data_IF_799682740893
#
_entry.id   IF_799682740893
#
_cell.length_a   1.000
_cell.length_b   1.000
_cell.length_c   1.000
_cell.angle_alpha   90.00
_cell.angle_beta   90.00
_cell.angle_gamma   90.00
#
_symmetry.space_group_name_H-M   'P 1'
#
loop_
_entity.id
_entity.type
_entity.pdbx_description
1 polymer ?
#
# COMPACT_ATOMS: atom_id res chain seq x y z
N UNK A 1 -4.73 18.28 -5.80
CA UNK A 1 -4.83 18.07 -7.84
C UNK A 1 -6.09 18.44 -8.16
N UNK A 2 -7.14 18.47 -7.89
CA UNK A 2 -8.58 19.04 -8.51
C UNK A 2 -8.32 20.22 -8.92
N UNK A 3 -7.86 21.00 -7.98
CA UNK A 3 -7.88 22.58 -8.62
C UNK A 3 -7.02 23.00 -9.56
N UNK A 4 -5.67 22.02 -10.11
CA UNK A 4 -4.68 22.38 -10.69
C UNK A 4 -5.32 21.74 -12.23
N UNK A 5 -6.12 20.64 -11.71
CA UNK A 5 -6.98 20.22 -13.23
C UNK A 5 -7.62 21.29 -13.71
N UNK A 6 -8.29 21.94 -12.83
CA UNK A 6 -9.43 23.07 -13.19
C UNK A 6 -8.56 24.31 -13.74
N UNK A 7 -7.87 25.01 -13.19
CA UNK A 7 -7.22 25.88 -13.34
C UNK A 7 -6.26 25.78 -14.87
N UNK A 8 -5.68 24.37 -15.04
CA UNK A 8 -4.79 24.41 -16.04
C UNK A 8 -5.83 24.26 -17.61
N UNK A 9 -7.38 23.71 -17.25
CA UNK A 9 -8.61 23.33 -18.00
C UNK A 9 -8.58 24.97 -18.62
N UNK A 10 -8.52 25.55 -17.86
CA UNK A 10 -8.76 27.10 -18.32
C UNK A 10 -7.41 27.73 -18.77
N UNK A 11 -6.62 27.65 -18.66
CA UNK A 11 -5.16 28.41 -18.85
C UNK A 11 -4.72 27.39 -20.71
N UNK A 12 -4.39 26.34 -20.04
CA UNK A 12 -4.06 25.75 -21.46
C UNK A 12 -4.73 24.50 -22.05
N UNK A 13 -5.52 24.03 -21.10
CA UNK A 13 -6.57 22.65 -21.80
C UNK A 13 -5.70 21.89 -22.56
N UNK A 14 -4.79 21.52 -21.68
CA UNK A 14 -3.76 19.97 -22.47
C UNK A 14 -5.14 19.14 -22.60
N UNK A 15 -5.36 17.99 -23.44
CA UNK A 15 -5.62 17.28 -23.59
C UNK A 15 -4.89 15.70 -22.67
N UNK A 16 -3.93 15.76 -22.11
CA UNK A 16 -3.46 14.73 -21.36
C UNK A 16 -2.65 16.14 -19.96
N UNK A 17 -2.74 14.74 -19.08
CA UNK A 17 -2.32 15.35 -17.58
C UNK A 17 -0.90 14.45 -16.94
N UNK A 18 -0.19 14.88 -16.52
CA UNK A 18 0.67 14.20 -16.14
C UNK A 18 1.00 14.74 -15.05
N UNK A 19 0.59 13.76 -13.50
CA UNK A 19 0.62 13.54 -12.58
C UNK A 19 2.41 13.08 -12.03
N UNK A 20 2.93 14.06 -11.45
CA UNK A 20 4.48 13.78 -10.55
C UNK A 20 4.65 14.37 -9.60
N UNK A 21 5.06 13.37 -8.16
CA UNK A 21 5.16 14.10 -6.73
C UNK A 21 6.58 14.78 -6.83
N UNK A 22 6.20 15.90 -6.01
CA UNK A 22 7.54 16.56 -6.05
C UNK A 22 9.37 15.82 -5.62
N UNK A 23 8.65 14.70 -5.08
CA UNK A 23 10.27 13.78 -4.90
C UNK A 23 10.42 12.77 -5.89
N UNK A 24 9.57 13.08 -6.74
CA UNK A 24 10.17 12.46 -8.40
C UNK A 24 10.57 13.23 -9.59
N UNK A 25 11.58 12.77 -10.54
CA UNK A 25 11.69 13.55 -11.74
C UNK A 25 11.81 12.85 -12.73
N UNK A 26 11.53 13.17 -13.82
CA UNK A 26 11.60 12.74 -15.23
C UNK A 26 13.01 12.09 -15.46
N UNK A 27 13.60 11.01 -15.44
CA UNK A 27 15.09 9.99 -16.02
C UNK A 27 15.04 9.75 -17.68
N UNK A 28 13.63 9.72 -18.30
CA UNK A 28 13.74 9.13 -19.81
C UNK A 28 13.07 10.43 -20.08
N UNK A 29 13.76 11.16 -21.13
CA UNK A 29 13.63 12.29 -21.74
C UNK A 29 12.70 12.09 -22.54
N UNK A 30 12.42 10.74 -23.20
CA UNK A 30 11.38 10.53 -24.02
C UNK A 30 10.25 9.83 -23.42
N UNK A 31 9.81 9.75 -22.50
CA UNK A 31 9.02 9.61 -21.55
C UNK A 31 7.82 10.01 -22.65
N UNK A 32 7.52 11.18 -22.31
CA UNK A 32 5.99 12.02 -22.91
C UNK A 32 5.60 11.50 -24.31
N UNK A 33 7.00 11.19 -24.96
CA UNK A 33 7.05 10.66 -26.55
C UNK A 33 6.32 9.20 -26.28
N UNK A 34 6.57 8.31 -25.14
CA UNK A 34 6.92 6.89 -24.88
C UNK A 34 5.26 6.63 -24.48
N UNK A 35 4.42 7.97 -23.67
CA UNK A 35 3.34 7.78 -23.05
C UNK A 35 2.27 8.24 -24.65
N UNK A 36 2.47 9.27 -25.02
CA UNK A 36 1.75 9.76 -26.20
C UNK A 36 1.55 8.56 -27.55
N UNK A 37 2.73 7.78 -27.78
CA UNK A 37 2.47 6.59 -28.34
C UNK A 37 1.61 5.49 -27.86
N UNK A 38 1.89 5.10 -26.61
CA UNK A 38 0.72 4.37 -26.19
C UNK A 38 -0.69 4.69 -26.15
N UNK A 39 -1.31 6.19 -26.11
CA UNK A 39 -2.19 6.60 -25.76
C UNK A 39 -3.07 6.97 -26.98
N UNK A 40 -2.13 7.41 -27.79
CA UNK A 40 -2.27 8.07 -29.46
C UNK A 40 -2.26 6.91 -30.23
N UNK A 41 -1.37 6.07 -30.23
CA UNK A 41 -1.18 5.19 -31.34
C UNK A 41 -2.43 3.64 -30.87
N UNK A 42 -3.27 3.52 -30.10
CA UNK A 42 -4.08 2.36 -30.07
C UNK A 42 -5.65 2.74 -31.04
N UNK A 43 -6.03 1.57 -31.59
CA UNK A 43 -6.69 1.49 -32.10
C UNK A 43 -8.35 2.29 -32.03
N UNK A 44 -8.44 1.81 -30.77
CA UNK A 44 -9.29 2.33 -29.81
C UNK A 44 -9.37 3.27 -28.38
N UNK A 45 -9.76 4.37 -28.16
CA UNK A 45 -9.40 5.28 -26.81
C UNK A 45 -9.29 4.57 -25.68
N UNK A 46 -10.49 3.84 -25.95
CA UNK A 46 -10.87 3.28 -24.76
C UNK A 46 -9.22 2.16 -23.79
N UNK A 47 -8.77 1.74 -24.93
CA UNK A 47 -7.76 0.88 -24.76
C UNK A 47 -6.50 1.74 -23.58
N UNK A 48 -6.61 2.94 -23.29
CA UNK A 48 -6.08 3.82 -22.69
C UNK A 48 -6.52 5.10 -22.30
N UNK A 49 -7.41 4.77 -20.84
CA UNK A 49 -7.40 5.99 -20.34
C UNK A 49 -6.54 7.11 -19.35
N UNK A 50 -5.61 5.81 -18.86
CA UNK A 50 -3.91 6.74 -18.59
C UNK A 50 -2.90 5.38 -18.74
N UNK A 51 -1.64 5.69 -18.36
CA UNK A 51 -0.68 5.17 -18.82
C UNK A 51 0.24 5.32 -17.33
N UNK A 52 0.10 4.44 -16.93
CA UNK A 52 1.37 4.49 -15.24
C UNK A 52 2.55 4.09 -15.71
N UNK A 53 3.65 4.59 -15.07
CA UNK A 53 4.85 3.93 -15.17
C UNK A 53 5.24 3.33 -13.62
N UNK A 54 6.03 2.24 -13.54
CA UNK A 54 6.52 1.89 -12.27
C UNK A 54 7.06 3.10 -11.69
N UNK A 55 7.25 2.92 -10.20
CA UNK A 55 7.70 3.86 -9.46
C UNK A 55 9.45 3.22 -9.16
N UNK A 56 10.38 3.89 -9.16
CA UNK A 56 11.62 3.48 -8.85
C UNK A 56 11.89 4.60 -8.21
N UNK A 57 12.97 3.80 -7.72
CA UNK A 57 13.91 4.90 -6.57
C UNK A 57 15.81 4.83 -6.97
N UNK A 58 16.12 6.50 -7.18
CA UNK A 58 17.62 6.76 -6.99
C UNK A 58 18.40 6.08 -6.17
N UNK A 59 18.00 6.40 -5.14
CA UNK A 59 18.74 6.07 -3.76
C UNK A 59 18.06 5.18 -3.11
N UNK A 60 17.68 4.33 -3.83
CA UNK A 60 17.29 2.69 -2.98
C UNK A 60 18.48 1.96 -2.48
N UNK A 61 18.12 1.77 -1.44
CA UNK A 61 18.89 1.03 -0.10
C UNK A 61 19.16 -0.59 -0.73
N UNK A 62 20.26 -0.70 -0.89
CA UNK A 62 21.02 -1.65 -1.48
C UNK A 62 20.00 -2.98 -0.54
N UNK A 63 19.79 -4.09 -1.47
CA UNK A 63 18.92 -5.22 -0.88
C UNK A 63 17.71 -4.87 -0.19
N UNK A 64 16.91 -3.69 -0.34
CA UNK A 64 16.10 -3.21 -0.03
C UNK A 64 15.58 -3.40 1.39
N UNK A 65 16.14 -3.19 2.98
CA UNK A 65 16.03 -3.34 3.65
C UNK A 65 14.59 -3.03 4.58
N UNK A 66 13.77 -2.62 3.91
CA UNK A 66 12.42 -2.19 4.37
C UNK A 66 11.53 -2.43 3.94
N UNK A 67 11.57 -3.50 2.22
CA UNK A 67 10.78 -4.07 1.36
C UNK A 67 9.78 -2.95 0.89
N UNK A 68 10.51 -2.05 0.12
CA UNK A 68 9.69 -0.38 -0.75
C UNK A 68 9.82 -0.59 -1.64
N UNK A 69 10.54 -1.09 -2.15
CA UNK A 69 11.01 -1.18 -3.67
C UNK A 69 10.05 -1.29 -4.08
N UNK A 70 9.15 -3.19 -4.10
CA UNK A 70 8.35 -3.04 -4.92
C UNK A 70 8.73 -3.83 -6.46
N UNK A 71 9.74 -4.02 -6.41
CA UNK A 71 10.06 -3.89 -7.56
C UNK A 71 9.88 -5.58 -8.28
N UNK A 72 9.57 -6.50 -7.93
CA UNK A 72 8.75 -7.97 -7.86
C UNK A 72 7.62 -8.00 -8.06
N UNK A 73 6.71 -7.25 -7.15
CA UNK A 73 5.19 -7.20 -7.37
C UNK A 73 4.74 -5.81 -8.99
N UNK A 74 5.89 -5.38 -9.24
CA UNK A 74 5.85 -4.70 -10.12
C UNK A 74 5.75 -5.39 -11.90
N UNK A 75 7.05 -5.90 -11.34
CA UNK A 75 7.25 -6.93 -12.62
C UNK A 75 6.30 -7.58 -13.33
N UNK A 76 6.15 -8.99 -11.82
CA UNK A 76 4.64 -10.08 -12.02
C UNK A 76 3.29 -9.78 -11.97
N UNK A 77 3.00 -8.78 -10.60
CA UNK A 77 1.40 -8.34 -10.93
C UNK A 77 1.14 -7.55 -11.61
N UNK A 78 1.85 -6.42 -11.65
CA UNK A 78 1.95 -5.54 -12.46
C UNK A 78 1.59 -5.95 -14.07
N UNK A 79 2.52 -6.86 -14.42
CA UNK A 79 2.43 -7.09 -16.15
C UNK A 79 1.24 -7.90 -16.44
N UNK A 80 1.13 -9.23 -14.96
CA UNK A 80 -0.41 -9.94 -15.52
C UNK A 80 -1.65 -9.15 -15.16
N UNK A 81 -1.53 -8.00 -14.30
CA UNK A 81 -2.49 -6.79 -14.64
C UNK A 81 -3.04 -6.25 -15.70
N UNK A 82 -1.81 -6.36 -16.45
CA UNK A 82 -2.37 -5.36 -17.80
C UNK A 82 -2.97 -6.10 -18.66
N UNK A 83 -3.01 -7.56 -18.48
CA UNK A 83 -3.68 -8.37 -19.55
C UNK A 83 -4.72 -8.31 -19.42
N UNK A 84 -5.40 -7.68 -18.34
CA UNK A 84 -6.88 -7.62 -17.94
C UNK A 84 -7.47 -6.69 -18.41
N UNK A 85 -7.84 -5.38 -17.46
CA UNK A 85 -7.97 -3.76 -17.57
C UNK A 85 -6.93 -2.95 -17.36
N UNK A 86 -5.43 -3.57 -16.72
CA UNK A 86 -5.03 -2.63 -16.48
C UNK A 86 -4.25 -1.91 -15.14
N UNK A 87 -2.96 -1.56 -15.14
CA UNK A 87 -2.76 -1.46 -14.01
C UNK A 87 -2.97 0.01 -13.19
N UNK A 88 -2.99 -0.28 -11.75
CA UNK A 88 -3.72 0.69 -10.48
C UNK A 88 -3.06 1.76 -11.00
N UNK A 89 -3.89 2.77 -10.92
CA UNK A 89 -2.94 4.38 -10.34
C UNK A 89 -2.62 4.68 -9.64
N UNK A 90 -1.31 4.60 -9.66
CA UNK A 90 -0.44 4.51 -8.58
C UNK A 90 -0.01 5.56 -7.50
N UNK A 91 -0.62 7.19 -8.05
CA UNK A 91 -0.61 8.28 -7.25
C UNK A 91 0.98 9.07 -7.63
N UNK A 92 1.48 8.70 -8.94
CA UNK A 92 2.89 9.27 -9.54
C UNK A 92 3.10 8.56 -10.77
N UNK A 93 4.04 9.73 -11.41
CA UNK A 93 4.48 8.91 -12.71
C UNK A 93 3.31 8.35 -13.89
N UNK A 94 2.15 8.93 -14.39
CA UNK A 94 1.03 8.58 -14.67
C UNK A 94 0.52 9.97 -15.70
N UNK A 95 -0.51 9.26 -16.75
CA UNK A 95 -0.71 10.53 -17.83
C UNK A 95 -1.88 10.11 -18.18
N UNK A 96 -2.46 10.59 -17.64
CA UNK A 96 -3.89 10.59 -18.02
C UNK A 96 -4.59 11.31 -19.06
N UNK A 97 -5.77 10.77 -19.54
CA UNK A 97 -6.78 12.01 -20.52
C UNK A 97 -7.41 12.80 -19.71
N UNK A 98 -7.39 14.21 -19.89
CA UNK A 98 -8.14 14.88 -19.16
C UNK A 98 -9.69 14.95 -18.98
N UNK A 99 -10.12 14.18 -20.21
CA UNK A 99 -11.21 14.19 -20.42
C UNK A 99 -11.94 12.69 -19.36
N UNK A 100 -10.91 11.94 -19.15
CA UNK A 100 -10.93 10.52 -17.94
C UNK A 100 -11.16 11.49 -16.71
N UNK A 101 -10.64 12.11 -16.31
CA UNK A 101 -10.45 13.13 -15.25
C UNK A 101 -11.43 13.89 -15.04
N UNK A 102 -12.27 14.38 -16.18
CA UNK A 102 -13.70 14.97 -15.65
C UNK A 102 -15.01 13.62 -16.15
N UNK A 103 -14.87 12.73 -16.20
CA UNK A 103 -15.29 11.55 -15.64
C UNK A 103 -16.51 11.37 -16.99
N UNK A 104 -15.72 11.45 -17.85
CA UNK A 104 -16.07 10.57 -19.17
C UNK A 104 -16.12 9.30 -19.07
N UNK A 105 -16.94 8.70 -20.11
CA UNK A 105 -16.93 7.25 -20.41
C UNK A 105 -16.48 6.88 -21.45
N UNK A 106 -15.86 6.18 -22.40
CA UNK A 106 -15.11 5.73 -23.72
C UNK A 106 -16.68 5.54 -24.30
N UNK A 107 -17.62 5.21 -23.89
CA UNK A 107 -19.05 5.43 -24.96
C UNK A 107 -19.58 6.46 -25.07
N UNK A 108 -19.54 7.52 -24.77
CA UNK A 108 -20.06 9.00 -24.60
C UNK A 108 -19.28 9.53 -25.93
N UNK A 109 -20.17 9.35 -27.32
CA UNK A 109 -19.85 9.33 -28.51
C UNK A 109 -20.28 10.30 -28.50
N UNK A 110 -19.98 11.74 -29.15
CA UNK A 110 -20.64 13.00 -29.62
C UNK A 110 -21.21 14.43 -29.00
N UNK A 111 -21.74 13.75 -27.79
CA UNK A 111 -22.90 14.57 -27.16
C UNK A 111 -22.31 14.98 -25.84
N UNK A 112 -21.71 14.71 -24.94
CA UNK A 112 -21.18 14.94 -23.58
C UNK A 112 -20.05 15.50 -23.94
N UNK A 113 -19.12 15.28 -24.60
CA UNK A 113 -17.61 16.05 -24.63
C UNK A 113 -18.00 17.31 -25.08
N UNK A 114 -19.05 17.81 -26.06
CA UNK A 114 -19.48 18.90 -26.40
C UNK A 114 -20.16 20.04 -24.98
N UNK A 115 -20.75 19.74 -24.11
CA UNK A 115 -21.17 20.31 -22.86
C UNK A 115 -20.02 20.34 -22.02
N UNK A 116 -18.67 19.57 -21.78
CA UNK A 116 -17.76 19.48 -21.44
C UNK A 116 -16.80 20.19 -21.87
N UNK A 117 -16.76 21.23 -23.28
CA UNK A 117 -16.40 22.20 -23.59
C UNK A 117 -15.29 23.35 -22.45
N UNK A 118 -14.14 22.82 -22.11
CA UNK A 118 -13.83 23.83 -21.69
C UNK A 118 -14.50 25.17 -21.82
N UNK A 119 -14.49 26.15 -20.24
CA UNK A 119 -15.02 27.30 -20.65
C UNK A 119 -13.78 28.56 -21.55
N UNK A 120 -12.65 27.88 -21.52
CA UNK A 120 -11.51 28.22 -22.04
C UNK A 120 -12.19 28.50 -23.85
N UNK A 121 -12.54 27.04 -24.31
CA UNK A 121 -12.91 26.95 -25.47
C UNK A 121 -14.14 27.98 -26.24
N UNK A 122 -14.85 28.22 -25.30
CA UNK A 122 -16.28 29.20 -24.86
C UNK A 122 -15.79 30.15 -25.67
N UNK A 123 -14.41 30.60 -24.42
CA UNK A 123 -14.26 31.62 -24.55
C UNK A 123 -13.33 32.17 -25.21
N UNK A 124 -12.46 31.28 -26.32
CA UNK A 124 -11.43 31.90 -27.89
C UNK A 124 -12.60 31.83 -28.28
N UNK A 125 -13.47 30.81 -28.68
CA UNK A 125 -14.64 30.93 -29.68
C UNK A 125 -14.90 32.73 -29.56
N UNK A 126 -15.88 33.00 -28.43
CA UNK A 126 -16.24 34.76 -28.18
C UNK A 126 -15.23 35.29 -28.41
N UNK A 127 -14.20 35.72 -28.10
CA UNK A 127 -12.90 36.24 -28.38
C UNK A 127 -12.29 36.64 -29.54
N UNK A 128 -12.49 35.59 -30.20
CA UNK A 128 -11.85 35.55 -31.82
C UNK A 128 -13.09 36.25 -31.88
N UNK A 129 -14.60 36.27 -32.04
CA UNK A 129 -15.54 36.92 -32.96
C UNK A 129 -15.90 38.45 -32.33
N UNK A 130 -15.11 38.80 -31.01
CA UNK A 130 -15.39 40.21 -30.91
C UNK A 130 -13.81 40.66 -30.98
N UNK A 131 -13.26 40.90 -31.83
CA UNK A 131 -11.79 41.10 -32.09
C UNK A 131 -11.03 41.98 -30.86
N UNK A 132 -11.24 41.60 -29.27
CA UNK A 132 -10.53 41.83 -28.35
C UNK A 132 -9.57 41.86 -27.71
N UNK A 133 -8.37 42.93 -27.37
CA UNK A 133 -6.86 43.13 -27.50
C UNK A 133 -6.71 41.87 -26.61
N UNK A 134 -5.45 41.51 -26.73
CA UNK A 134 -4.81 40.14 -26.02
C UNK A 134 -5.01 40.27 -24.62
N UNK A 135 -4.42 41.65 -24.03
CA UNK A 135 -4.03 41.65 -22.75
C UNK A 135 -5.18 41.72 -21.83
N UNK A 136 -6.45 42.23 -22.51
CA UNK A 136 -7.85 42.03 -21.62
C UNK A 136 -8.33 40.27 -21.71
N UNK A 137 -7.78 39.50 -22.79
CA UNK A 137 -8.25 38.24 -22.78
C UNK A 137 -7.72 37.65 -21.62
N UNK A 138 -5.94 38.43 -21.26
CA UNK A 138 -5.33 37.21 -20.37
C UNK A 138 -5.66 37.76 -18.88
N UNK A 139 -6.02 39.00 -19.04
CA UNK A 139 -6.41 39.47 -17.42
C UNK A 139 -7.91 38.92 -17.18
N UNK A 140 -8.78 38.71 -18.10
CA UNK A 140 -10.04 37.75 -17.87
C UNK A 140 -9.90 36.68 -17.55
N UNK A 141 -9.06 36.12 -18.13
CA UNK A 141 -8.37 34.76 -17.92
C UNK A 141 -7.88 34.22 -16.43
N UNK A 142 -7.07 35.37 -16.36
CA UNK A 142 -6.29 34.95 -14.96
C UNK A 142 -7.75 35.47 -13.64
N UNK A 143 -8.59 36.02 -13.69
CA UNK A 143 -9.93 36.52 -13.08
C UNK A 143 -10.81 35.48 -12.51
N UNK A 144 -10.77 34.37 -14.49
CA UNK A 144 -11.72 33.11 -14.59
C UNK A 144 -11.03 32.07 -14.10
N UNK A 145 -9.37 31.85 -13.85
CA UNK A 145 -8.65 31.20 -13.11
C UNK A 145 -8.38 31.37 -11.71
N UNK A 146 -8.37 32.33 -11.19
CA UNK A 146 -9.01 32.89 -9.37
C UNK A 146 -10.11 32.16 -9.01
N UNK A 147 -11.20 32.16 -9.67
CA UNK A 147 -12.55 31.79 -9.63
C UNK A 147 -12.64 30.39 -9.46
N UNK A 148 -11.95 30.03 -10.25
CA UNK A 148 -12.06 27.99 -10.31
C UNK A 148 -11.33 27.47 -9.02
N UNK A 149 -10.35 28.52 -8.70
CA UNK A 149 -9.42 27.77 -7.92
C UNK A 149 -9.78 28.25 -6.24
N UNK A 150 -11.17 29.16 -6.29
CA UNK A 150 -11.71 29.07 -5.02
C UNK A 150 -11.97 28.19 -4.12
N UNK A 151 -12.10 28.75 -2.94
CA UNK A 151 -12.57 27.64 -2.11
C UNK A 151 -14.02 27.08 -1.69
N UNK A 152 -14.63 28.03 -2.12
CA UNK A 152 -15.96 27.59 -2.49
C UNK A 152 -16.32 27.01 -3.40
N UNK A 153 -15.41 27.00 -5.18
CA UNK A 153 -15.78 26.49 -5.97
C UNK A 153 -16.51 24.60 -5.94
N UNK A 154 -15.99 23.88 -5.17
CA UNK A 154 -16.01 21.94 -5.14
C UNK A 154 -17.62 21.87 -4.14
N UNK A 155 -18.34 23.51 -3.74
CA UNK A 155 -19.40 23.42 -2.94
C UNK A 155 -20.44 22.94 -4.20
N UNK A 156 -21.74 22.46 -3.37
CA UNK A 156 -22.80 21.90 -4.31
C UNK A 156 -22.49 21.54 -5.58
N UNK A 157 -21.01 20.94 -5.60
CA UNK A 157 -20.51 20.34 -7.09
C UNK A 157 -20.04 18.70 -7.41
N UNK A 158 -19.98 17.85 -8.47
CA UNK A 158 -19.58 16.71 -8.49
C UNK A 158 -17.97 16.63 -8.97
N UNK A 159 -17.42 17.72 -8.09
CA UNK A 159 -16.20 17.80 -8.38
C UNK A 159 -15.79 16.70 -6.49
N UNK A 160 -14.67 15.77 -7.07
CA UNK A 160 -14.31 14.70 -5.67
C UNK A 160 -14.90 13.47 -5.73
N UNK A 161 -16.26 13.72 -6.36
CA UNK A 161 -17.22 12.52 -5.42
C UNK A 161 -17.40 12.08 -6.78
N UNK A 162 -17.89 12.68 -8.36
CA UNK A 162 -18.14 12.00 -9.23
C UNK A 162 -17.02 12.57 -10.44
N UNK A 163 -16.11 13.95 -10.25
CA UNK A 163 -15.70 14.56 -10.77
C UNK A 163 -14.21 14.40 -10.80
N UNK A 164 -13.18 14.48 -11.52
CA UNK A 164 -11.73 14.35 -10.79
C UNK A 164 -11.00 13.58 -9.96
N UNK A 165 -9.92 13.78 -9.09
CA UNK A 165 -9.57 12.70 -8.13
C UNK A 165 -10.63 12.85 -6.92
N UNK A 166 -11.01 11.70 -6.68
CA UNK A 166 -11.70 11.03 -5.36
C UNK A 166 -11.73 10.96 -4.20
N UNK A 167 -12.25 11.87 -3.59
CA UNK A 167 -12.84 12.10 -2.19
C UNK A 167 -12.77 10.75 -1.34
N UNK A 168 -12.38 10.93 -0.10
CA UNK A 168 -13.15 9.74 0.43
C UNK A 168 -12.16 8.46 1.29
N UNK A 169 -10.34 8.26 1.05
CA UNK A 169 -9.85 7.34 1.39
C UNK A 169 -8.51 8.24 1.31
N UNK A 170 -7.73 7.73 1.87
CA UNK A 170 -6.40 8.22 2.29
C UNK A 170 -5.38 7.69 1.06
N UNK A 171 -5.77 6.86 0.30
CA UNK A 171 -5.36 6.27 -1.08
C UNK A 171 -6.19 6.66 -1.71
N UNK A 172 -6.69 7.90 -2.34
CA UNK A 172 -7.57 8.32 -3.15
C UNK A 172 -6.99 8.05 -5.07
N UNK A 173 -5.71 7.61 -4.74
CA UNK A 173 -4.62 7.15 -6.24
C UNK A 173 -5.55 6.16 -6.36
N UNK A 174 -6.10 4.53 -5.88
CA UNK A 174 -5.77 3.82 -6.22
C UNK A 174 -7.83 3.72 -6.33
N UNK A 175 -8.29 4.44 -5.50
CA UNK A 175 -10.43 4.74 -5.59
C UNK A 175 -10.45 5.50 -6.78
N UNK A 176 -9.29 6.45 -7.61
CA UNK A 176 -9.62 7.08 -8.57
C UNK A 176 -9.44 6.29 -9.78
N UNK A 177 -8.47 5.11 -9.88
CA UNK A 177 -8.39 4.43 -10.69
C UNK A 177 -9.38 3.17 -10.87
N UNK A 178 -9.37 2.82 -9.51
CA UNK A 178 -10.89 1.89 -9.45
C UNK A 178 -11.61 2.15 -10.43
N UNK A 179 -12.55 3.80 -9.78
CA UNK A 179 -13.64 4.59 -10.46
C UNK A 179 -13.22 4.74 -12.27
N UNK A 180 -12.25 5.01 -12.61
CA UNK A 180 -11.80 4.91 -13.99
C UNK A 180 -11.78 3.73 -14.49
N UNK A 181 -11.34 2.58 -13.68
CA UNK A 181 -12.20 1.32 -14.77
C UNK A 181 -13.33 0.53 -14.18
N UNK A 182 -14.00 0.97 -13.97
CA UNK A 182 -15.13 1.31 -13.49
C UNK A 182 -16.41 1.76 -14.19
N UNK A 183 -15.60 2.67 -15.05
CA UNK A 183 -16.50 3.39 -16.13
C UNK A 183 -16.05 2.91 -17.66
N UNK A 184 -15.42 1.56 -17.24
CA UNK A 184 -14.57 0.37 -18.66
C UNK A 184 -13.58 1.17 -19.51
N UNK A 185 -12.60 2.01 -18.78
CA UNK A 185 -11.67 2.54 -19.45
C UNK A 185 -10.87 1.50 -19.00
N UNK A 186 -9.62 0.90 -20.05
CA UNK A 186 -8.65 0.14 -19.73
C UNK A 186 -7.24 1.19 -19.22
N UNK A 187 -6.33 0.92 -18.52
CA UNK A 187 -5.08 1.29 -18.82
C UNK A 187 -3.95 0.62 -19.17
N UNK A 188 -2.73 1.38 -19.04
CA UNK A 188 -1.28 0.72 -19.76
C UNK A 188 -0.30 1.37 -19.04
N UNK A 189 0.84 -0.13 -18.83
CA UNK A 189 1.59 0.01 -18.68
C UNK A 189 2.87 0.54 -18.90
N UNK A 190 3.80 1.51 -18.80
CA UNK A 190 4.67 2.32 -19.28
C UNK A 190 5.80 1.91 -19.12
N UNK A 191 7.18 0.52 -19.39
CA UNK A 191 7.94 0.08 -19.22
C UNK A 191 9.49 0.22 -20.06
N UNK A 192 9.30 1.84 -19.63
CA UNK A 192 10.89 2.39 -21.42
C UNK A 192 11.98 1.55 -20.41
N UNK A 193 13.33 1.73 -21.89
CA UNK A 193 14.17 1.65 -20.83
C UNK A 193 15.22 3.23 -21.57
N UNK A 194 15.97 3.78 -21.04
CA UNK A 194 16.07 4.03 -19.30
C UNK A 194 14.72 4.10 -18.80
N UNK A 195 14.90 4.00 -17.62
CA UNK A 195 13.32 3.64 -16.36
C UNK A 195 12.67 5.36 -16.89
N UNK A 196 11.47 4.95 -16.41
CA UNK A 196 10.79 6.89 -16.68
C UNK A 196 10.97 7.92 -16.10
N UNK A 197 10.83 7.48 -14.55
CA UNK A 197 10.59 8.20 -13.37
C UNK A 197 11.71 7.55 -12.35
N UNK A 198 12.49 8.22 -11.83
CA UNK A 198 13.13 7.84 -10.36
C UNK A 198 12.67 9.13 -9.51
N UNK A 199 12.45 8.47 -8.12
CA UNK A 199 12.51 9.64 -6.68
C UNK A 199 13.18 8.88 -5.58
N UNK A 200 12.91 9.76 -4.54
CA UNK A 200 13.67 9.12 -2.99
C UNK A 200 13.09 8.28 -2.35
N UNK A 201 13.67 7.22 -1.85
CA UNK A 201 13.22 6.22 -1.11
C UNK A 201 12.94 6.63 0.23
N UNK A 202 12.03 5.89 1.14
CA UNK A 202 12.01 6.44 2.44
C UNK A 202 13.11 5.83 3.32
N UNK A 203 14.12 6.80 3.95
CA UNK A 203 15.40 6.53 4.18
C UNK A 203 15.49 5.81 5.69
N UNK A 204 14.25 5.04 6.33
CA UNK A 204 14.25 4.84 7.38
C UNK A 204 13.07 3.77 7.91
N UNK A 205 13.01 3.63 9.22
CA UNK A 205 11.87 2.48 9.61
C UNK A 205 11.07 2.88 9.83
N UNK A 206 10.78 4.49 10.59
CA UNK A 206 9.55 4.67 11.19
C UNK A 206 8.62 5.10 10.25
N UNK A 207 9.82 5.88 9.37
CA UNK A 207 9.42 7.28 7.74
C UNK A 207 8.58 5.99 7.15
N UNK A 208 9.00 4.56 6.66
CA UNK A 208 8.61 3.63 6.30
C UNK A 208 7.57 2.90 6.75
N UNK A 209 7.25 3.14 7.84
CA UNK A 209 6.28 2.47 8.97
C UNK A 209 4.81 3.54 9.02
N UNK A 210 5.07 4.68 8.72
CA UNK A 210 3.99 5.80 9.14
C UNK A 210 3.38 5.30 7.57
N UNK A 211 4.13 5.53 6.46
CA UNK A 211 3.30 5.18 4.92
C UNK A 211 2.91 4.06 4.89
N UNK A 212 3.03 3.07 5.34
CA UNK A 212 2.97 1.73 5.49
C UNK A 212 1.10 2.01 5.93
N UNK A 213 1.08 2.58 6.98
CA UNK A 213 0.06 2.40 7.99
C UNK A 213 -0.83 3.32 7.33
N UNK A 214 -0.98 4.50 6.41
CA UNK A 214 -1.90 5.21 5.56
C UNK A 214 -2.11 4.52 4.30
N UNK A 215 -1.14 3.52 4.03
CA UNK A 215 -1.98 3.02 2.72
C UNK A 215 -2.40 1.73 3.37
N UNK A 216 -2.53 0.70 4.39
CA UNK A 216 -3.70 0.29 4.72
C UNK A 216 -4.90 0.38 4.90
N UNK A 217 -4.31 2.06 5.55
CA UNK A 217 -5.83 2.67 6.21
C UNK A 217 -7.01 3.16 4.74
N UNK A 218 -6.17 3.83 3.81
CA UNK A 218 -6.54 4.32 3.12
C UNK A 218 -7.62 2.82 1.83
N UNK A 219 -6.65 2.15 1.74
CA UNK A 219 -7.09 0.40 1.44
C UNK A 219 -8.16 -0.12 1.88
N UNK A 220 -8.18 0.01 3.14
CA UNK A 220 -9.07 -0.70 3.73
C UNK A 220 -10.52 0.21 3.85
N UNK A 221 -10.34 1.67 3.48
CA UNK A 221 -11.17 2.90 3.51
C UNK A 221 -12.15 2.39 2.05
N UNK A 222 -11.37 2.08 0.92
CA UNK A 222 -11.97 1.61 -0.58
C UNK A 222 -12.81 0.46 -0.06
N UNK A 223 -12.01 -0.82 0.44
CA UNK A 223 -12.91 -2.05 0.63
C UNK A 223 -14.33 -1.61 1.24
N UNK A 224 -14.41 -1.23 2.38
CA UNK A 224 -15.39 -1.19 3.06
C UNK A 224 -16.48 0.08 2.50
N UNK A 225 -15.98 0.93 1.60
CA UNK A 225 -16.68 2.12 0.76
C UNK A 225 -18.22 1.38 0.12
N UNK A 226 -19.06 2.51 -0.24
CA UNK A 226 -20.03 1.99 -1.35
C UNK A 226 -19.55 1.72 -2.70
N UNK A 227 -18.09 2.53 -2.77
CA UNK A 227 -17.37 2.58 -3.96
C UNK A 227 -16.23 1.54 -4.35
N UNK A 228 -16.85 0.43 -3.42
CA UNK A 228 -15.46 -0.86 -3.43
C UNK A 228 -15.48 -1.84 -4.84
N UNK A 229 -15.15 -2.67 -5.64
CA UNK A 229 -14.65 -3.24 -6.41
C UNK A 229 -15.88 -4.31 -6.79
N UNK A 230 -16.10 -4.97 -5.49
CA UNK A 230 -17.32 -5.67 -5.71
C UNK A 230 -18.41 -5.00 -6.45
N UNK A 231 -18.69 -4.05 -5.76
CA UNK A 231 -20.27 -2.98 -6.22
C UNK A 231 -19.75 -2.56 -7.59
N UNK A 232 -18.60 -1.76 -7.56
CA UNK A 232 -18.15 -1.59 -9.06
C UNK A 232 -18.67 -3.15 -10.38
N UNK A 233 -18.47 -4.33 -9.83
CA UNK A 233 -18.51 -5.47 -10.89
C UNK A 233 -19.92 -5.32 -11.04
N UNK A 234 -21.01 -5.38 -9.93
CA UNK A 234 -22.26 -5.74 -9.76
C UNK A 234 -23.06 -4.63 -10.61
N UNK A 235 -22.29 -3.88 -10.35
CA UNK A 235 -23.23 -2.38 -10.72
C UNK A 235 -22.86 -1.41 -11.67
N UNK A 236 -21.10 -1.50 -12.72
CA UNK A 236 -20.78 -0.93 -13.16
C UNK A 236 -19.99 -1.74 -14.03
N UNK A 237 -19.09 -1.65 -15.05
CA UNK A 237 -18.31 -2.38 -16.05
C UNK A 237 -16.58 -2.90 -15.60
N UNK A 238 -16.83 -2.99 -14.35
CA UNK A 238 -15.03 -3.28 -13.95
C UNK A 238 -15.23 -5.16 -14.06
N UNK A 239 -14.40 -5.24 -14.51
CA UNK A 239 -14.35 -7.01 -14.83
C UNK A 239 -13.93 -7.68 -13.97
N UNK A 240 -14.74 -8.77 -13.83
CA UNK A 240 -14.63 -9.42 -13.11
C UNK A 240 -13.28 -9.92 -12.13
N UNK A 241 -11.67 -10.09 -13.12
CA UNK A 241 -10.54 -10.49 -13.07
C UNK A 241 -10.06 -8.65 -12.46
N UNK A 242 -10.36 -8.32 -12.57
CA UNK A 242 -9.85 -6.75 -12.24
C UNK A 242 -10.31 -6.56 -11.11
N UNK A 243 -11.34 -6.90 -10.20
CA UNK A 243 -12.31 -6.65 -9.05
C UNK A 243 -11.22 -7.80 -8.52
N UNK A 244 -10.86 -9.14 -8.64
CA UNK A 244 -9.87 -9.92 -8.00
C UNK A 244 -8.54 -8.89 -7.77
N UNK A 245 -8.18 -8.59 -8.52
CA UNK A 245 -6.93 -7.73 -8.63
C UNK A 245 -7.59 -6.46 -7.61
N UNK A 246 -7.86 -5.73 -7.40
CA UNK A 246 -8.43 -4.85 -6.79
C UNK A 246 -8.55 -5.05 -5.41
N UNK A 247 -9.43 -6.37 -5.15
CA UNK A 247 -9.80 -7.22 -3.81
C UNK A 247 -8.33 -7.08 -3.06
N UNK A 248 -7.37 -8.10 -4.10
CA UNK A 248 -5.89 -8.14 -3.71
C UNK A 248 -4.98 -7.53 -2.74
N UNK A 249 -4.74 -6.49 -3.60
CA UNK A 249 -4.45 -4.73 -2.79
C UNK A 249 -4.92 -4.18 -1.81
N UNK A 250 -6.41 -4.35 -1.64
CA UNK A 250 -7.31 -3.69 -1.13
C UNK A 250 -7.39 -4.37 0.93
N UNK A 251 -6.85 -5.78 0.79
CA UNK A 251 -7.00 -6.71 1.68
C UNK A 251 -6.26 -6.29 2.92
N UNK A 252 -4.70 -5.45 2.60
CA UNK A 252 -3.87 -5.84 3.30
C UNK A 252 -4.47 -5.07 4.84
N UNK A 253 -4.90 -4.85 5.39
CA UNK A 253 -5.64 -4.35 6.79
C UNK A 253 -6.09 -5.00 7.18
N UNK A 254 -6.99 -5.56 6.63
CA UNK A 254 -7.55 -6.84 7.19
C UNK A 254 -6.80 -8.17 7.03
N UNK A 255 -5.94 -8.44 6.11
CA UNK A 255 -4.53 -9.64 6.13
C UNK A 255 -3.70 -9.47 8.05
N UNK A 256 -4.11 -7.98 8.67
CA UNK A 256 -3.03 -7.80 9.52
C UNK A 256 -3.66 -8.85 10.77
N UNK A 257 -4.69 -8.94 10.70
CA UNK A 257 -5.47 -10.02 11.69
C UNK A 257 -5.40 -10.90 11.96
N UNK A 258 -5.50 -12.34 10.69
CA UNK A 258 -4.70 -13.62 10.69
C UNK A 258 -3.52 -13.61 10.67
N UNK A 259 -2.39 -12.78 10.32
CA UNK A 259 -1.25 -12.68 10.29
C UNK A 259 -0.47 -12.67 12.05
N UNK A 260 -1.55 -11.53 12.72
CA UNK A 260 -1.59 -11.82 14.00
C UNK A 260 -1.49 -12.82 15.26
N UNK A 261 -2.81 -13.33 14.50
CA UNK A 261 -2.82 -15.22 15.03
C UNK A 261 -2.33 -15.85 14.54
N UNK A 262 -1.41 -15.96 13.72
CA UNK A 262 -0.73 -16.82 12.80
C UNK A 262 0.69 -16.61 13.60
N UNK A 263 1.24 -15.41 14.31
CA UNK A 263 2.83 -15.05 14.38
C UNK A 263 2.40 -14.95 16.16
N UNK A 264 1.24 -15.69 16.80
CA UNK A 264 1.06 -15.56 18.09
C UNK A 264 0.95 -16.95 18.19
N UNK A 265 0.69 -18.05 17.34
CA UNK A 265 -0.09 -19.25 17.63
C UNK A 265 1.11 -20.11 18.09
N UNK A 266 2.45 -20.18 17.67
CA UNK A 266 3.33 -21.22 18.01
C UNK A 266 3.92 -21.06 19.30
N UNK A 267 3.54 -19.93 19.61
CA UNK A 267 4.15 -19.33 21.63
C UNK A 267 3.02 -20.17 22.16
N UNK A 268 1.57 -19.33 21.79
CA UNK A 268 0.41 -19.72 22.37
C UNK A 268 0.94 -21.45 22.49
N UNK A 269 0.93 -22.77 21.71
CA UNK A 269 0.93 -23.85 21.71
C UNK A 269 2.04 -24.21 22.72
N UNK A 270 3.38 -23.27 22.27
CA UNK A 270 4.12 -23.57 23.67
C UNK A 270 3.70 -23.86 25.04
N UNK A 271 2.87 -22.50 24.86
CA UNK A 271 2.88 -22.18 26.77
C UNK A 271 1.53 -23.13 27.38
N UNK A 272 0.94 -23.92 26.48
CA UNK A 272 -0.39 -24.40 26.81
C UNK A 272 0.04 -26.16 26.59
N UNK A 273 1.28 -26.60 26.23
CA UNK A 273 1.47 -27.86 25.90
C UNK A 273 0.72 -28.20 25.34
N UNK A 274 -0.07 -27.36 23.38
CA UNK A 274 -0.48 -28.07 22.70
C UNK A 274 -0.32 -27.87 21.70
N UNK A 275 -0.74 -28.50 20.45
CA UNK A 275 -0.06 -28.81 19.10
C UNK A 275 -1.14 -28.40 17.91
N UNK A 276 -0.63 -27.82 17.04
CA UNK A 276 -0.80 -27.40 15.68
C UNK A 276 -0.91 -28.01 14.25
N UNK A 277 0.47 -28.81 14.43
CA UNK A 277 0.87 -29.33 13.65
C UNK A 277 1.12 -30.43 13.75
N UNK A 278 0.74 -31.82 12.65
CA UNK A 278 0.79 -33.03 12.66
C UNK A 278 1.93 -33.58 13.38
N UNK A 279 2.00 -34.74 14.34
CA UNK A 279 3.69 -34.89 15.21
C UNK A 279 4.77 -35.14 13.89
N UNK A 280 6.19 -34.96 14.18
CA UNK A 280 7.47 -35.82 13.34
C UNK A 280 7.03 -36.99 12.67
N UNK A 281 6.35 -37.72 13.63
CA UNK A 281 6.83 -39.06 12.99
C UNK A 281 5.40 -39.52 12.49
N UNK A 282 4.53 -38.27 12.20
CA UNK A 282 3.32 -38.35 11.39
C UNK A 282 3.29 -38.39 10.02
N UNK A 283 3.51 -39.12 8.88
CA UNK A 283 3.66 -38.82 7.60
C UNK A 283 2.42 -37.61 7.09
N UNK A 284 1.83 -36.95 7.55
CA UNK A 284 0.98 -35.99 7.56
C UNK A 284 1.67 -34.60 7.52
N UNK A 285 2.81 -34.62 8.02
CA UNK A 285 3.79 -33.77 8.29
C UNK A 285 4.65 -33.29 6.82
N UNK A 286 4.33 -34.42 6.24
CA UNK A 286 4.83 -33.95 4.73
C UNK A 286 3.91 -32.91 3.99
N UNK A 287 2.76 -32.81 4.59
CA UNK A 287 1.74 -31.89 3.73
C UNK A 287 2.47 -30.26 3.84
N UNK A 288 1.98 -29.96 5.13
CA UNK A 288 2.60 -28.33 5.50
C UNK A 288 3.95 -28.13 4.96
N UNK A 289 5.23 -28.95 5.29
CA UNK A 289 6.26 -29.16 4.86
C UNK A 289 6.55 -28.74 3.32
N UNK A 290 6.10 -29.62 2.41
CA UNK A 290 6.37 -29.62 1.18
C UNK A 290 5.37 -28.19 0.60
N UNK A 291 4.08 -27.59 1.40
CA UNK A 291 3.65 -26.06 0.92
C UNK A 291 4.83 -25.09 0.98
N UNK A 292 5.36 -25.37 2.26
CA UNK A 292 6.48 -24.37 2.70
C UNK A 292 7.45 -24.47 1.86
N UNK A 293 8.32 -25.49 1.14
CA UNK A 293 9.30 -25.34 0.66
C UNK A 293 8.73 -25.21 -0.55
N UNK A 294 7.60 -25.12 -0.90
CA UNK A 294 7.52 -24.94 -2.82
C UNK A 294 7.25 -23.17 -2.35
N UNK A 295 6.59 -22.87 -1.19
CA UNK A 295 6.13 -21.21 -1.06
C UNK A 295 8.01 -20.66 -1.16
N UNK A 296 8.77 -20.84 -0.54
CA UNK A 296 10.07 -20.51 -0.33
C UNK A 296 10.78 -20.50 -2.10
N UNK A 297 10.61 -21.67 -2.57
CA UNK A 297 11.25 -21.77 -3.86
C UNK A 297 11.16 -20.78 -4.74
N UNK A 298 9.48 -21.04 -4.85
CA UNK A 298 8.68 -20.34 -5.66
C UNK A 298 8.78 -18.51 -5.54
N UNK A 299 9.11 -17.96 -4.27
CA UNK A 299 9.24 -16.60 -4.35
C UNK A 299 10.84 -16.41 -3.99
N UNK A 300 11.74 -17.40 -4.22
CA UNK A 300 12.84 -17.20 -4.20
C UNK A 300 13.46 -16.96 -5.76
N UNK A 301 12.34 -18.42 -6.42
CA UNK A 301 12.59 -18.38 -8.08
C UNK A 301 12.73 -16.74 -8.84
N UNK A 302 11.08 -16.13 -8.20
CA UNK A 302 10.98 -14.84 -8.75
C UNK A 302 11.78 -13.37 -8.21
N UNK A 303 12.45 -13.58 -7.36
CA UNK A 303 13.78 -12.74 -6.93
C UNK A 303 14.74 -12.74 -8.15
N UNK A 304 15.18 -13.65 -8.08
CA UNK A 304 15.96 -13.82 -8.67
C UNK A 304 15.89 -13.99 -10.07
N UNK A 305 15.28 -14.05 -10.94
CA UNK A 305 14.67 -14.22 -11.99
C UNK A 305 14.67 -12.66 -12.80
N UNK A 306 14.41 -11.44 -11.58
CA UNK A 306 14.60 -10.56 -12.11
C UNK A 306 16.11 -9.59 -11.94
N UNK A 307 17.02 -10.30 -11.03
CA UNK A 307 18.56 -10.07 -11.01
C UNK A 307 18.45 -9.47 -9.49
N UNK A 308 17.69 -9.88 -8.25
CA UNK A 308 17.54 -9.49 -7.34
C UNK A 308 18.24 -10.18 -6.48
N UNK A 309 19.09 -9.70 -5.56
CA UNK A 309 19.58 -11.24 -4.22
C UNK A 309 18.84 -11.32 -3.54
N UNK A 310 19.23 -12.47 -2.88
CA UNK A 310 18.88 -13.88 -2.17
C UNK A 310 18.39 -12.61 -0.38
N UNK A 311 19.25 -11.61 -0.43
CA UNK A 311 19.52 -10.93 0.67
C UNK A 311 17.88 -9.80 0.70
N UNK A 312 17.85 -9.41 -0.73
CA UNK A 312 16.51 -8.97 -0.99
C UNK A 312 15.06 -9.05 -0.67
N UNK A 313 15.17 -10.85 -0.56
CA UNK A 313 13.81 -11.94 -0.90
C UNK A 313 13.84 -11.77 0.66
N UNK A 314 15.00 -12.20 1.05
CA UNK A 314 14.41 -12.66 2.81
C UNK A 314 14.76 -10.96 3.30
N UNK A 315 14.81 -9.90 3.42
CA UNK A 315 14.19 -8.79 3.41
C UNK A 315 12.72 -8.60 3.28
N UNK A 316 12.27 -9.17 2.41
CA UNK A 316 10.81 -8.22 2.00
C UNK A 316 9.63 -9.11 2.85
N UNK A 317 10.30 -10.71 2.71
CA UNK A 317 9.62 -11.67 3.49
C UNK A 317 9.60 -11.65 4.85
N UNK A 318 10.87 -10.89 5.59
CA UNK A 318 10.97 -10.35 6.98
C UNK A 318 9.82 -8.69 7.25
N UNK A 319 10.08 -7.89 6.06
CA UNK A 319 9.21 -6.92 6.04
C UNK A 319 7.78 -6.83 6.23
N UNK A 320 7.09 -7.99 5.33
CA UNK A 320 5.58 -8.16 4.83
C UNK A 320 5.25 -8.59 6.54
N UNK A 321 6.10 -9.60 7.23
CA UNK A 321 4.97 -10.26 8.15
C UNK A 321 5.41 -8.88 9.53
N UNK A 322 5.97 -8.02 9.27
CA UNK A 322 6.71 -7.00 10.28
C UNK A 322 5.34 -5.77 9.96
N UNK A 323 5.91 -5.61 8.63
CA UNK A 323 4.36 -4.64 7.98
C UNK A 323 3.36 -5.00 8.35
N UNK A 324 2.25 -5.96 7.80
CA UNK A 324 0.94 -6.89 8.54
C UNK A 324 1.15 -7.01 9.80
N UNK A 325 1.58 -6.99 11.06
CA UNK A 325 1.57 -7.07 12.22
C UNK A 325 1.69 -5.74 12.54
N UNK A 326 2.45 -4.80 12.34
CA UNK A 326 2.41 -3.66 12.63
C UNK A 326 1.86 -2.49 12.22
N UNK A 327 2.13 -1.40 11.23
CA UNK A 327 1.60 -0.56 10.53
C UNK A 327 0.09 -1.01 10.26
N UNK A 328 -0.16 -1.82 9.07
CA UNK A 328 -1.19 -2.52 8.86
C UNK A 328 -2.44 -3.12 9.38
N UNK A 329 -1.95 -3.47 11.32
CA UNK A 329 -2.73 -3.59 11.90
C UNK A 329 -3.42 -2.15 12.84
N UNK A 330 -1.97 -1.62 12.70
CA UNK A 330 -2.98 -0.05 13.22
C UNK A 330 -3.60 1.18 12.25
N UNK A 331 -3.68 0.79 10.79
CA UNK A 331 -3.97 1.00 9.96
C UNK A 331 -5.95 0.25 9.93
N UNK A 332 -5.73 -1.15 10.07
CA UNK A 332 -7.33 -1.94 10.63
C UNK A 332 -7.95 -1.23 11.63
N UNK A 333 -6.83 -1.05 12.58
CA UNK A 333 -7.83 -0.66 13.77
C UNK A 333 -8.20 0.74 13.28
N UNK A 334 -7.17 1.86 13.02
CA UNK A 334 -7.80 3.11 12.74
C UNK A 334 -9.42 3.31 12.07
N UNK A 335 -9.35 2.04 10.80
CA UNK A 335 -10.61 2.19 10.10
C UNK A 335 -11.87 1.51 11.07
N UNK A 336 -11.76 0.75 12.02
CA UNK A 336 -12.39 -0.27 12.89
C UNK A 336 -12.93 0.72 13.64
N UNK A 337 -12.20 1.91 13.99
CA UNK A 337 -12.62 2.87 15.09
C UNK A 337 -13.54 4.68 14.62
N UNK A 338 -13.29 4.38 13.16
CA UNK A 338 -13.79 5.80 12.61
C UNK A 338 -15.23 4.68 12.15
N UNK A 339 -15.26 3.82 11.98
CA UNK A 339 -16.53 2.99 11.71
C UNK A 339 -17.56 3.12 12.91
N UNK A 340 -16.66 2.54 13.91
CA UNK A 340 -17.56 2.99 15.36
C UNK A 340 -17.08 4.07 15.91
N UNK A 341 -17.34 5.38 14.81
CA UNK A 341 -17.69 7.06 15.38
C UNK A 341 -16.93 7.41 16.87
N UNK A 342 -15.62 6.02 16.78
CA UNK A 342 -15.29 6.48 18.24
C UNK A 342 -13.36 7.59 17.65
N UNK A 343 -13.49 7.88 16.74
CA UNK A 343 -12.47 8.74 16.24
C UNK A 343 -12.53 9.89 14.76
N UNK A 344 -12.03 11.10 15.14
CA UNK A 344 -12.32 11.76 13.59
C UNK A 344 -10.98 11.26 12.80
N UNK A 345 -10.95 11.51 11.34
CA UNK A 345 -9.99 11.19 10.33
C UNK A 345 -8.56 12.29 10.97
N UNK A 346 -7.56 11.78 11.47
CA UNK A 346 -6.58 12.62 11.07
C UNK A 346 -5.58 11.92 9.70
N UNK A 347 -5.26 13.17 9.23
CA UNK A 347 -4.44 12.62 8.11
C UNK A 347 -3.20 12.73 8.53
N UNK A 348 -2.37 11.57 8.36
CA UNK A 348 -1.23 11.59 9.01
C UNK A 348 0.09 11.45 7.87
N UNK A 349 0.74 13.39 7.64
CA UNK A 349 1.38 14.07 6.82
C UNK A 349 2.70 13.04 6.62
N UNK A 350 2.64 11.85 5.88
CA UNK A 350 4.10 10.99 6.04
C UNK A 350 5.37 12.33 5.42
N UNK A 351 6.36 12.87 6.69
CA UNK A 351 7.62 13.55 6.61
C UNK A 351 8.45 13.06 5.98
N UNK A 352 8.81 13.37 4.52
CA UNK A 352 9.70 13.42 3.74
C UNK A 352 10.61 13.87 3.95
N UNK A 353 12.02 13.60 5.00
CA UNK A 353 13.00 14.02 5.42
C UNK A 353 14.25 13.83 4.72
N UNK A 354 15.35 14.21 3.91
CA UNK A 354 16.30 14.54 3.06
C UNK A 354 17.22 13.56 3.88
N UNK A 355 17.97 12.66 3.21
CA UNK A 355 18.71 11.45 4.05
C UNK A 355 20.10 12.65 4.79
N UNK A 356 20.34 12.57 6.10
CA UNK A 356 21.28 13.30 6.43
C UNK A 356 22.51 11.98 5.95
N UNK A 357 23.38 12.56 5.04
CA UNK A 357 24.96 11.75 4.21
C UNK A 357 25.59 11.78 5.78
N UNK A 358 25.64 10.21 6.30
CA UNK A 358 26.40 9.61 7.38
C UNK A 358 26.27 8.49 6.86
N UNK A 359 27.50 8.42 6.04
CA UNK A 359 27.96 7.49 5.62
C UNK A 359 28.50 6.12 6.08
N UNK A 360 27.50 5.61 7.44
CA UNK A 360 28.37 4.49 7.93
C UNK A 360 27.07 3.20 8.20
N UNK A 361 26.06 3.64 8.18
CA UNK A 361 24.74 2.73 8.77
C UNK A 361 23.11 2.84 8.01
N UNK A 362 23.30 3.13 6.87
CA UNK A 362 22.44 3.46 5.96
C UNK A 362 21.85 2.45 5.28
N UNK A 363 20.85 2.01 5.62
CA UNK A 363 19.86 0.88 5.49
C UNK A 363 19.22 0.12 7.36
N UNK A 364 20.29 0.43 8.00
CA UNK A 364 20.08 -0.12 9.70
C UNK A 364 18.50 0.42 9.74
N UNK A 365 17.86 -0.81 10.56
CA UNK A 365 16.35 -0.54 11.14
C UNK A 365 16.46 0.53 11.92
N UNK A 366 15.57 1.23 12.20
CA UNK A 366 15.82 2.40 13.15
C UNK A 366 14.63 2.51 13.87
N UNK A 367 14.02 2.92 15.13
CA UNK A 367 13.08 2.85 15.74
C UNK A 367 12.62 4.69 16.58
N UNK A 368 11.78 4.75 16.89
CA UNK A 368 10.78 5.54 17.85
C UNK A 368 9.93 5.48 18.36
N UNK A 369 9.45 6.92 19.54
CA UNK A 369 8.70 6.20 20.16
C UNK A 369 7.08 6.57 19.72
N UNK A 370 6.91 5.56 18.60
CA UNK A 370 5.08 5.58 18.09
C UNK A 370 4.95 4.05 18.46
N UNK A 371 3.68 4.16 18.75
CA UNK A 371 2.79 2.62 19.09
C UNK A 371 3.15 1.77 18.14
N UNK A 372 3.69 1.99 16.99
CA UNK A 372 3.31 1.40 15.50
C UNK A 372 4.15 0.33 15.81
N UNK A 373 5.37 0.49 16.59
CA UNK A 373 6.65 -0.87 17.02
C UNK A 373 5.69 -1.43 18.09
N UNK A 374 4.67 -0.90 18.74
CA UNK A 374 4.65 -1.95 20.44
C UNK A 374 3.97 -3.58 20.06
N UNK A 375 3.52 -3.81 18.84
CA UNK A 375 2.88 -5.07 18.42
C UNK A 375 4.22 -6.16 17.82
N UNK A 376 4.51 -6.10 17.12
CA UNK A 376 6.20 -6.51 16.93
C UNK A 376 6.73 -6.60 18.13
N UNK A 377 7.26 -5.72 19.00
CA UNK A 377 7.65 -6.10 20.34
C UNK A 377 7.23 -6.95 20.92
N UNK A 378 5.77 -6.90 21.47
CA UNK A 378 4.72 -8.07 21.79
C UNK A 378 4.99 -9.11 21.47
N UNK A 379 4.73 -9.32 20.28
CA UNK A 379 5.14 -10.71 19.64
C UNK A 379 6.43 -11.39 19.72
N UNK A 380 7.39 -10.57 19.37
CA UNK A 380 8.64 -11.30 20.19
C UNK A 380 8.73 -11.47 21.37
N UNK A 381 8.49 -10.58 22.53
CA UNK A 381 8.58 -10.98 23.92
C UNK A 381 7.75 -11.90 24.29
N UNK A 382 6.76 -12.15 23.42
CA UNK A 382 5.93 -13.58 23.78
C UNK A 382 6.41 -15.11 23.37
N UNK A 383 7.24 -14.22 22.32
CA UNK A 383 8.03 -15.74 21.77
C UNK A 383 9.40 -16.07 22.38
N UNK A 384 9.99 -15.43 23.00
CA UNK A 384 10.98 -15.40 23.45
C UNK A 384 10.34 -16.03 25.53
N UNK A 385 9.40 -15.73 25.85
CA UNK A 385 8.82 -16.04 27.02
C UNK A 385 8.77 -17.43 27.44
N UNK A 386 7.64 -17.59 25.56
CA UNK A 386 7.23 -19.30 25.40
C UNK A 386 8.53 -20.25 25.54
N UNK A 387 9.57 -19.80 25.00
CA UNK A 387 11.13 -20.66 24.88
C UNK A 387 11.18 -20.88 26.35
N UNK A 388 11.59 -19.42 27.55
CA UNK A 388 11.63 -19.91 28.62
C UNK A 388 10.68 -20.54 29.65
N UNK A 389 9.22 -20.80 29.28
CA UNK A 389 8.62 -21.49 29.79
C UNK A 389 8.45 -22.96 28.96
N UNK A 390 8.75 -23.16 27.82
CA UNK A 390 9.05 -23.88 27.41
C UNK A 390 10.65 -25.31 27.72
N UNK A 391 11.66 -24.77 27.80
CA UNK A 391 12.59 -25.19 28.18
C UNK A 391 12.98 -25.80 29.31
N UNK A 392 11.88 -24.63 30.35
CA UNK A 392 11.62 -24.57 31.65
C UNK A 392 11.48 -25.37 32.67
N UNK A 393 10.25 -26.21 31.73
CA UNK A 393 9.31 -27.25 32.04
C UNK A 393 7.70 -26.39 32.83
N UNK A 394 7.85 -25.15 32.92
CA UNK A 394 6.90 -24.69 33.00
C UNK A 394 5.75 -24.68 32.10
N UNK A 395 5.26 -25.36 31.29
CA UNK A 395 4.24 -25.18 30.77
C UNK A 395 2.97 -25.52 31.45
N UNK A 396 1.55 -25.66 30.66
CA UNK A 396 0.73 -25.99 31.44
C UNK A 396 0.47 -27.67 31.30
N UNK A 397 -0.14 -28.50 32.20
CA UNK A 397 -0.23 -29.81 31.77
C UNK A 397 -0.61 -30.18 30.69
N UNK A 398 -0.58 -30.93 29.28
CA UNK A 398 -0.95 -31.32 27.82
C UNK A 398 -2.74 -31.98 28.23
N UNK A 399 -3.64 -31.35 27.51
CA UNK A 399 -4.32 -32.32 27.59
C UNK A 399 -4.74 -33.07 26.03
N UNK A 400 -5.20 -34.14 26.31
CA UNK A 400 -4.67 -35.20 25.47
C UNK A 400 -3.89 -35.86 24.82
N UNK A 401 -2.79 -36.29 25.20
CA UNK A 401 -1.35 -36.44 25.02
C UNK A 401 -0.57 -35.42 24.06
N UNK A 402 -1.46 -34.54 23.43
CA UNK A 402 -0.95 -34.05 22.42
C UNK A 402 -0.29 -32.97 22.63
N UNK A 403 0.94 -33.13 23.45
CA UNK A 403 2.15 -32.13 23.43
C UNK A 403 2.70 -31.77 22.21
N UNK A 404 3.06 -29.82 22.72
CA UNK A 404 3.49 -29.07 21.85
C UNK A 404 5.08 -29.79 20.91
N UNK A 405 5.35 -29.94 20.26
CA UNK A 405 6.34 -30.62 19.28
C UNK A 405 7.23 -29.61 18.70
N UNK A 406 8.35 -30.48 18.15
CA UNK A 406 9.54 -30.37 17.55
C UNK A 406 9.03 -29.11 16.32
N UNK A 407 7.53 -29.19 15.70
CA UNK A 407 7.17 -28.06 14.76
C UNK A 407 7.11 -26.62 15.74
N UNK A 408 6.44 -26.94 17.07
CA UNK A 408 5.85 -25.65 17.20
C UNK A 408 7.06 -24.58 17.52
N UNK A 409 8.08 -25.25 18.13
CA UNK A 409 9.42 -24.82 18.47
C UNK A 409 10.08 -24.11 17.34
N UNK A 410 9.88 -24.77 15.89
CA UNK A 410 10.27 -24.18 15.12
C UNK A 410 10.04 -23.10 14.24
N UNK A 411 8.35 -23.51 13.91
CA UNK A 411 7.71 -22.28 13.78
C UNK A 411 7.59 -20.78 14.66
N UNK A 412 8.28 -21.29 16.27
CA UNK A 412 8.42 -19.79 16.74
C UNK A 412 9.72 -19.00 16.70
N UNK A 413 11.11 -20.04 16.30
CA UNK A 413 12.13 -20.00 16.55
C UNK A 413 12.06 -19.10 14.71
N UNK A 414 11.39 -18.98 13.76
CA UNK A 414 11.21 -19.02 12.28
C UNK A 414 10.16 -17.49 12.23
N UNK A 415 9.49 -17.73 13.51
CA UNK A 415 8.83 -16.05 13.71
C UNK A 415 10.36 -15.09 14.64
N UNK A 416 11.17 -15.65 15.66
CA UNK A 416 11.98 -14.44 16.40
C UNK A 416 12.99 -14.34 15.03
N UNK A 417 13.18 -15.07 13.85
CA UNK A 417 14.25 -14.52 12.79
C UNK A 417 13.73 -13.81 11.78
N UNK A 418 12.69 -13.58 11.60
CA UNK A 418 11.21 -12.85 11.14
C UNK A 418 11.76 -11.42 11.40
N UNK A 419 11.65 -11.30 12.87
CA UNK A 419 11.62 -10.38 13.75
C UNK A 419 13.37 -9.90 14.02
N UNK A 420 14.11 -10.20 13.45
CA UNK A 420 15.23 -9.84 13.67
C UNK A 420 15.60 -8.92 13.96
N UNK A 421 14.95 -7.73 13.19
CA UNK A 421 15.42 -6.11 13.59
C UNK A 421 14.86 -5.76 14.91
N UNK A 422 13.95 -6.12 15.20
CA UNK A 422 13.11 -6.23 17.08
C UNK A 422 14.07 -6.55 17.65
N UNK A 423 15.00 -7.75 17.47
CA UNK A 423 15.76 -8.44 18.39
C UNK A 423 16.94 -7.68 18.42
N UNK A 424 17.54 -6.95 17.45
CA UNK A 424 18.64 -6.04 17.84
C UNK A 424 18.64 -4.99 18.32
N UNK A 425 16.74 -4.47 17.81
CA UNK A 425 17.02 -2.77 18.55
C UNK A 425 16.31 -3.57 20.05
N UNK A 426 16.24 -4.21 20.94
CA UNK A 426 15.88 -4.94 22.49
C UNK A 426 17.38 -4.15 23.12
N UNK A 427 18.36 -4.68 22.03
CA UNK A 427 19.90 -4.60 22.46
C UNK A 427 20.43 -3.18 21.61
N UNK A 428 19.72 -2.86 21.28
CA UNK A 428 19.96 -1.00 20.49
C UNK A 428 20.16 -0.01 21.08
N UNK A 429 20.87 1.01 20.94
CA UNK A 429 20.98 2.49 21.27
C UNK A 429 20.98 3.29 20.78
N UNK A 430 20.22 4.35 21.79
CA UNK A 430 19.27 5.68 20.49
C UNK A 430 18.70 5.02 19.57
N UNK A 431 18.73 5.70 18.51
CA UNK A 431 18.04 5.59 17.62
C UNK A 431 17.53 3.69 16.70
N UNK A 432 18.59 3.25 16.91
CA UNK A 432 18.74 1.75 16.83
C UNK A 432 17.81 0.86 17.98
N UNK A 433 17.77 1.71 19.22
CA UNK A 433 17.34 0.81 19.87
C UNK A 433 15.90 1.22 20.21
N UNK A 434 14.75 0.06 20.35
CA UNK A 434 13.61 -0.07 20.44
C UNK A 434 12.89 1.13 22.28
N UNK A 435 12.28 2.49 22.63
CA UNK A 435 12.43 2.81 23.21
C UNK A 435 11.66 1.97 24.55
N UNK A 436 12.74 2.30 25.81
CA UNK A 436 12.26 1.25 27.08
C UNK A 436 10.27 1.53 27.55
N UNK A 437 10.24 2.48 27.16
CA UNK A 437 8.56 2.59 26.99
C UNK A 437 7.77 1.54 26.35
N UNK A 438 8.10 1.47 24.98
CA UNK A 438 7.20 0.66 24.57
C UNK A 438 7.93 -0.76 24.74
N UNK A 439 9.19 -1.61 25.08
CA UNK A 439 9.71 -2.65 25.91
C UNK A 439 8.40 -3.00 27.32
N UNK A 440 8.33 -1.81 28.08
CA UNK A 440 7.67 -2.08 29.25
C UNK A 440 6.52 -2.18 28.72
N UNK A 441 5.57 -1.44 28.02
CA UNK A 441 4.35 -1.72 27.81
C UNK A 441 4.35 -2.94 27.25
N UNK A 442 5.05 -3.33 25.81
CA UNK A 442 4.61 -4.88 25.08
C UNK A 442 5.28 -6.48 26.24
N UNK A 443 5.95 -6.06 27.07
CA UNK A 443 6.15 -7.04 28.19
C UNK A 443 5.15 -6.94 28.93
N UNK A 444 4.54 -6.10 29.21
CA UNK A 444 3.10 -6.02 30.06
C UNK A 444 1.92 -7.01 29.70
N UNK A 445 1.84 -6.17 28.06
CA UNK A 445 1.01 -6.84 26.98
C UNK A 445 1.13 -8.30 27.03
N UNK A 446 2.64 -8.49 26.57
CA UNK A 446 3.46 -10.68 26.76
C UNK A 446 2.64 -11.24 27.94
N UNK A 447 3.42 -10.87 29.32
CA UNK A 447 3.27 -11.46 30.30
C UNK A 447 1.17 -11.67 30.45
N UNK A 448 0.56 -10.01 30.70
CA UNK A 448 -1.14 -10.28 30.45
C UNK A 448 -1.96 -11.38 29.67
N UNK A 449 -1.16 -11.74 28.09
CA UNK A 449 -1.92 -12.96 27.73
C UNK A 449 -1.24 -13.98 28.45
N UNK A 450 0.49 -14.27 28.71
CA UNK A 450 0.60 -15.39 29.57
C UNK A 450 0.04 -16.04 30.64
N UNK A 451 -0.48 -15.07 31.60
CA UNK A 451 -1.67 -15.07 32.63
C UNK A 451 -2.75 -15.43 32.07
N UNK A 452 -3.35 -15.00 31.28
CA UNK A 452 -4.69 -15.67 30.86
C UNK A 452 -5.01 -16.62 30.04
N UNK A 453 -3.64 -16.94 29.27
CA UNK A 453 -3.60 -18.32 28.91
C UNK A 453 -3.54 -19.27 29.78
N UNK A 454 -2.50 -19.03 30.59
CA UNK A 454 -2.22 -20.44 31.74
C UNK A 454 -3.46 -20.21 32.81
N UNK A 455 -4.24 -19.18 32.81
CA UNK A 455 -5.13 -19.00 33.88
C UNK A 455 -6.72 -19.99 33.49
N UNK A 456 -6.83 -19.56 32.29
CA UNK A 456 -7.99 -20.61 31.00
C UNK A 456 -7.76 -22.35 30.92
N UNK A 457 -6.10 -22.25 30.66
CA UNK A 457 -5.90 -23.60 30.80
C UNK A 457 -6.41 -24.61 31.90
N UNK A 458 -6.10 -23.88 33.60
CA UNK A 458 -6.20 -24.18 34.41
C UNK A 458 -7.58 -24.58 34.69
N UNK A 459 -8.87 -23.66 34.30
CA UNK A 459 -10.21 -24.08 34.55
C UNK A 459 -10.60 -24.57 33.86
N UNK A 460 -10.39 -25.23 32.68
CA UNK A 460 -10.44 -26.68 31.96
C UNK A 460 -10.72 -28.20 32.26
N UNK A 461 -9.94 -27.83 33.53
CA UNK A 461 -9.26 -29.21 34.08
C UNK A 461 -10.69 -29.31 35.23
N UNK A 462 -11.24 -28.86 35.77
CA UNK A 462 -12.53 -28.97 36.68
C UNK A 462 -13.50 -29.03 35.89
#
# INVERSE_FOLDING_TARGET
>A
MNVLTRVSGLMTNAPFILNLDCDMFVNNPNIVRHAMCLLLGSRNERESGFVQCPQYFYDGLKHDPFGNQFEVLHKYLGNGIVGIQGPFYGGTGCFHRRKVIYGACPHDIGIKAKSLTPVHDLLLMHYKARQIRVLDFFRNLNEAAKQVAGCGYEYGTSWGKEVGWQYGSATEDILTGLLIHARDWRSVLCTPHPRAFLGCAPPAGPISMTQQKRWATGLLEILISERNPIVATLTARLQFRQCLAYLWILIWGLRSIPELCYAVLPAYCIITNSSFLPKANEPAICIPVALFLSYLIYSLSEYLEIGLSIRAWWNNQRMGRINATNPWLFGAISVLLKILRVSGTVFEVTQKEQSSNNGGDEGRFTFDASPLFMPGTTILLLQLTAFVLGFGGMQSPSVDNDASGLGEIVCSVLVVICFWPFVKGLFGKGKYGIPVSTICKSSLLSLSFVYLVKSTASKGQV
#
